data_IF_068170040634
#
_entry.id   IF_068170040634
#
_cell.length_a   1.000
_cell.length_b   1.000
_cell.length_c   1.000
_cell.angle_alpha   90.00
_cell.angle_beta   90.00
_cell.angle_gamma   90.00
#
_symmetry.space_group_name_H-M   'P 1'
#
loop_
_entity.id
_entity.type
_entity.pdbx_description
1 polymer ?
#
# COMPACT_ATOMS: atom_id res chain seq x y z
N UNK A 1 -7.42 19.09 -16.46
CA UNK A 1 -6.46 18.00 -16.25
C UNK A 1 -7.33 17.15 -15.80
N UNK A 2 -7.05 15.80 -15.98
CA UNK A 2 -7.64 14.63 -15.55
C UNK A 2 -6.60 13.74 -14.98
N UNK A 3 -7.17 12.75 -13.65
CA UNK A 3 -6.37 12.28 -12.46
C UNK A 3 -5.39 11.59 -13.12
N UNK A 4 -5.96 10.86 -14.60
CA UNK A 4 -4.90 9.59 -15.45
C UNK A 4 -3.77 10.57 -15.59
N UNK A 5 -3.72 12.05 -15.94
CA UNK A 5 -2.78 12.84 -16.20
C UNK A 5 -1.43 12.77 -15.18
N UNK A 6 -2.23 12.97 -13.59
CA UNK A 6 -1.47 13.22 -12.59
C UNK A 6 -0.73 11.82 -12.30
N UNK A 7 -1.72 10.29 -12.43
CA UNK A 7 -0.90 9.37 -11.25
C UNK A 7 -0.11 8.47 -11.82
N UNK A 8 0.80 7.69 -10.87
CA UNK A 8 1.79 6.88 -11.28
C UNK A 8 1.00 5.62 -12.30
N UNK A 9 2.15 5.37 -13.10
CA UNK A 9 1.52 4.41 -13.82
C UNK A 9 2.28 3.03 -13.20
N UNK A 10 2.95 3.12 -12.95
CA UNK A 10 4.11 2.13 -11.54
C UNK A 10 3.31 1.77 -10.60
N UNK A 11 2.52 0.41 -10.79
CA UNK A 11 1.47 0.83 -9.47
C UNK A 11 1.78 -0.81 -8.68
N UNK A 12 2.28 -0.55 -7.37
CA UNK A 12 2.68 -1.71 -6.83
C UNK A 12 1.70 -2.09 -5.33
N UNK A 13 1.30 -3.04 -5.21
CA UNK A 13 0.27 -3.12 -4.23
C UNK A 13 0.30 -4.17 -3.55
N UNK A 14 -0.04 -4.50 -2.62
CA UNK A 14 -0.11 -5.82 -1.25
C UNK A 14 -1.12 -6.48 -1.38
N UNK A 15 -1.07 -7.32 -1.03
CA UNK A 15 -1.92 -8.08 -0.86
C UNK A 15 -2.47 -8.42 1.01
N UNK A 16 -3.07 -9.58 0.95
CA UNK A 16 -3.83 -9.74 2.70
C UNK A 16 -3.26 -10.71 3.08
N UNK A 17 -2.42 -11.26 2.03
CA UNK A 17 -1.38 -12.48 2.97
C UNK A 17 0.07 -11.63 2.84
N UNK A 18 0.43 -10.63 2.43
CA UNK A 18 1.79 -9.88 2.64
C UNK A 18 2.10 -9.30 4.45
N UNK A 19 3.33 -9.73 4.89
CA UNK A 19 3.59 -9.09 6.16
C UNK A 19 3.61 -7.85 6.29
N UNK A 20 3.46 -7.44 7.56
CA UNK A 20 3.40 -5.72 7.93
C UNK A 20 4.88 -5.24 7.48
N UNK A 21 5.75 -6.34 7.74
CA UNK A 21 7.21 -6.04 7.30
C UNK A 21 7.61 -5.65 5.54
N UNK A 22 6.82 -6.81 5.31
CA UNK A 22 6.71 -6.48 3.40
C UNK A 22 6.14 -5.65 2.88
N UNK A 23 4.95 -4.51 3.36
CA UNK A 23 4.33 -3.74 3.40
C UNK A 23 5.29 -2.73 3.70
N UNK A 24 6.11 -2.38 4.96
CA UNK A 24 6.94 -1.48 5.73
C UNK A 24 8.32 -1.25 4.70
N UNK A 25 8.42 -2.08 3.60
CA UNK A 25 9.54 -2.37 2.57
C UNK A 25 9.16 -1.42 1.82
N UNK A 26 7.72 -1.91 1.39
CA UNK A 26 7.51 -1.14 0.03
C UNK A 26 6.98 -0.23 0.48
N UNK A 27 6.38 0.16 1.26
CA UNK A 27 6.40 2.03 1.61
C UNK A 27 7.79 2.54 1.40
N UNK A 28 8.79 2.35 2.02
CA UNK A 28 10.14 2.84 1.95
C UNK A 28 11.00 2.65 0.60
N UNK A 29 10.59 1.79 0.48
CA UNK A 29 11.01 1.65 -1.17
C UNK A 29 11.31 2.55 -2.10
N UNK A 30 9.30 3.29 -1.99
CA UNK A 30 8.39 4.09 -2.99
C UNK A 30 8.67 5.38 -2.43
N UNK A 31 9.17 5.45 -0.74
CA UNK A 31 9.06 6.47 0.18
C UNK A 31 7.57 7.07 0.07
N UNK A 32 6.59 6.12 -0.07
CA UNK A 32 5.35 6.59 0.27
C UNK A 32 4.89 6.11 1.98
N UNK A 33 3.29 6.82 2.39
CA UNK A 33 3.26 6.43 3.66
C UNK A 33 1.84 5.58 3.47
N UNK A 34 1.52 5.28 2.50
CA UNK A 34 0.39 4.29 1.72
C UNK A 34 0.15 3.31 0.40
N UNK A 35 -0.49 2.10 1.18
CA UNK A 35 -0.33 1.17 -0.24
C UNK A 35 -2.04 0.63 -0.28
N UNK A 36 -2.02 0.26 -1.66
CA UNK A 36 -3.07 -0.14 -2.04
C UNK A 36 -3.18 -1.93 -1.42
N UNK A 37 -4.62 -2.21 -0.95
CA UNK A 37 -4.17 -4.13 -0.71
C UNK A 37 -5.57 -4.63 -1.86
N UNK A 38 -4.59 -5.22 -2.57
CA UNK A 38 -6.03 -5.96 -3.62
C UNK A 38 -5.77 -7.58 -3.40
N UNK A 39 -6.70 -8.18 -3.41
CA UNK A 39 -7.36 -9.41 -3.65
C UNK A 39 -6.30 -10.24 -4.40
N UNK A 40 -6.70 -11.73 -4.75
CA UNK A 40 -6.51 -12.39 -6.22
C UNK A 40 -6.64 -11.99 -7.72
N UNK A 41 -7.79 -11.18 -7.75
CA UNK A 41 -8.96 -11.08 -9.08
C UNK A 41 -8.31 -9.15 -9.09
N UNK A 42 -7.05 -8.99 -8.37
CA UNK A 42 -6.99 -7.46 -8.43
C UNK A 42 -8.15 -6.31 -8.55
N UNK A 43 -8.84 -6.87 -7.11
CA UNK A 43 -9.47 -5.58 -6.87
C UNK A 43 -9.04 -5.21 -5.68
N UNK A 44 -9.47 -3.79 -5.38
CA UNK A 44 -8.77 -3.31 -4.20
C UNK A 44 -9.83 -3.52 -2.98
N UNK A 45 -9.25 -4.05 -2.22
CA UNK A 45 -10.00 -4.51 -0.31
C UNK A 45 -9.51 -3.76 0.63
N UNK A 46 -8.55 -2.67 0.78
CA UNK A 46 -8.39 -1.87 1.53
C UNK A 46 -7.44 -0.98 1.35
N UNK A 47 -6.77 -0.49 2.31
CA UNK A 47 -5.32 0.12 2.00
C UNK A 47 -5.17 0.18 3.76
N UNK A 48 -3.33 0.37 3.44
CA UNK A 48 -2.77 0.32 4.88
C UNK A 48 -1.73 1.67 4.84
N UNK A 49 -1.64 1.93 5.77
CA UNK A 49 -1.03 3.17 6.08
C UNK A 49 0.20 3.14 7.10
N UNK A 50 1.73 3.70 7.26
CA UNK A 50 2.30 3.32 8.37
C UNK A 50 2.01 4.02 9.24
N UNK A 51 0.96 5.08 9.71
CA UNK A 51 0.26 5.07 10.86
C UNK A 51 -0.30 3.99 11.42
N UNK A 52 -1.03 2.95 10.39
CA UNK A 52 -1.96 1.80 10.53
C UNK A 52 -0.97 0.72 11.50
N UNK A 53 0.68 0.86 10.63
CA UNK A 53 1.07 -0.11 11.22
C UNK A 53 2.00 0.17 12.68
N UNK A 54 2.62 1.76 12.96
CA UNK A 54 2.67 2.08 14.10
C UNK A 54 2.19 1.98 15.43
N UNK A 55 0.77 2.30 14.70
CA UNK A 55 -0.49 2.09 16.32
C UNK A 55 -1.24 0.79 15.95
N UNK A 56 -0.93 -0.27 15.34
CA UNK A 56 -1.15 -1.60 15.65
C UNK A 56 -0.53 -2.41 16.17
N UNK A 57 1.31 -2.82 15.34
CA UNK A 57 1.77 -3.23 15.68
C UNK A 57 3.22 -2.99 16.55
N UNK A 58 3.34 -1.22 17.13
CA UNK A 58 4.28 -0.88 17.44
C UNK A 58 3.83 -0.39 19.14
N UNK A 59 2.86 0.58 18.93
CA UNK A 59 2.05 1.29 20.01
C UNK A 59 1.00 0.29 21.12
#
# INVERSE_FOLDING_TARGET
MKVKDCMCNEIEYATPSNTVHECATMMSNKHVGCITVCNNSQNVVGLVTDRDIILRCIA
#
